data_IF_180524516612
#
_entry.id   IF_180524516612
#
_cell.length_a   1.000
_cell.length_b   1.000
_cell.length_c   1.000
_cell.angle_alpha   90.00
_cell.angle_beta   90.00
_cell.angle_gamma   90.00
#
_symmetry.space_group_name_H-M   'P 1'
#
loop_
_entity.id
_entity.type
_entity.pdbx_description
1 polymer ?
#
# COMPACT_ATOMS: atom_id res chain seq x y z
N UNK A 1 12.35 3.99 -21.35
CA UNK A 1 11.43 2.75 -20.96
C UNK A 1 12.89 2.35 -20.25
N UNK A 2 12.52 2.47 -18.35
CA UNK A 2 13.41 1.57 -17.62
C UNK A 2 12.17 0.30 -17.19
N UNK A 3 12.61 -1.12 -17.67
CA UNK A 3 12.06 -2.13 -17.56
C UNK A 3 13.02 -2.55 -15.75
N UNK A 4 12.49 -2.52 -14.95
CA UNK A 4 12.96 -3.37 -13.56
C UNK A 4 12.37 -5.03 -13.48
N UNK A 5 13.19 -5.77 -12.71
CA UNK A 5 12.06 -7.21 -12.53
C UNK A 5 13.21 -7.49 -11.24
N UNK A 6 11.72 -7.30 -10.39
CA UNK A 6 12.02 -6.99 -8.47
C UNK A 6 11.33 -8.46 -8.24
N UNK A 7 12.05 -9.13 -8.09
CA UNK A 7 12.14 -11.01 -7.85
C UNK A 7 10.98 -11.34 -8.87
N UNK A 8 10.72 -12.95 -9.04
CA UNK A 8 10.02 -14.18 -9.88
C UNK A 8 8.58 -13.26 -9.94
N UNK A 9 8.21 -12.66 -9.08
CA UNK A 9 6.53 -12.33 -8.77
C UNK A 9 6.05 -10.59 -9.67
N UNK A 10 6.76 -9.77 -9.74
CA UNK A 10 6.56 -8.55 -10.27
C UNK A 10 7.20 -7.94 -11.23
N UNK A 11 6.99 -7.45 -12.32
CA UNK A 11 7.93 -6.84 -13.35
C UNK A 11 7.05 -5.25 -13.66
N UNK A 12 8.06 -4.40 -13.53
CA UNK A 12 7.78 -2.63 -13.18
C UNK A 12 8.08 -1.99 -14.65
N UNK A 13 7.43 -1.84 -15.70
CA UNK A 13 8.03 -0.46 -17.35
C UNK A 13 7.02 0.46 -16.28
N UNK A 14 8.81 1.50 -16.01
CA UNK A 14 8.30 3.11 -15.59
C UNK A 14 8.55 3.53 -17.20
N UNK A 15 7.58 4.45 -17.22
CA UNK A 15 7.32 5.65 -18.21
C UNK A 15 7.62 6.93 -17.33
N UNK A 16 8.98 7.33 -17.99
CA UNK A 16 9.87 8.20 -17.31
C UNK A 16 8.94 9.74 -18.13
N UNK A 17 8.61 10.37 -17.49
CA UNK A 17 8.05 12.38 -17.32
C UNK A 17 9.21 12.80 -17.11
N UNK A 18 10.15 13.00 -17.55
CA UNK A 18 11.05 13.82 -17.13
C UNK A 18 10.97 14.78 -15.87
N UNK A 19 9.79 15.97 -16.07
CA UNK A 19 9.37 16.77 -15.20
C UNK A 19 8.72 16.21 -13.91
N UNK A 20 8.70 14.81 -13.74
CA UNK A 20 8.62 14.09 -12.46
C UNK A 20 9.82 14.07 -11.66
N UNK A 21 10.81 13.69 -11.89
CA UNK A 21 11.82 13.20 -11.49
C UNK A 21 12.76 14.39 -11.06
N UNK A 22 13.17 16.24 -11.96
CA UNK A 22 12.90 16.86 -11.22
C UNK A 22 12.64 17.88 -10.30
N UNK A 23 10.96 17.48 -10.11
CA UNK A 23 9.97 17.68 -8.97
C UNK A 23 10.39 16.93 -7.99
N UNK A 24 10.60 15.88 -7.92
CA UNK A 24 11.22 14.65 -7.15
C UNK A 24 12.06 15.06 -6.29
N UNK A 25 13.31 15.67 -6.92
CA UNK A 25 14.91 15.68 -6.64
C UNK A 25 14.89 17.27 -6.33
N UNK A 26 14.03 18.36 -6.66
CA UNK A 26 13.74 19.32 -5.61
C UNK A 26 13.34 19.26 -4.61
N UNK A 27 12.23 18.17 -4.71
CA UNK A 27 11.52 17.74 -3.05
C UNK A 27 12.56 17.78 -1.85
N UNK A 28 13.17 16.33 -2.36
CA UNK A 28 14.15 15.44 -1.42
C UNK A 28 14.89 16.83 -0.88
N UNK A 29 15.92 17.40 -1.60
CA UNK A 29 16.76 18.09 -1.15
C UNK A 29 15.86 19.43 -0.16
N UNK A 30 14.76 19.73 -0.62
CA UNK A 30 14.61 20.52 0.53
C UNK A 30 13.54 20.28 1.70
N UNK A 31 13.37 18.62 1.89
CA UNK A 31 12.86 17.92 2.87
C UNK A 31 13.78 17.79 3.71
N UNK A 32 14.95 17.31 3.62
CA UNK A 32 16.12 17.04 4.51
C UNK A 32 17.05 18.04 4.77
N UNK A 33 16.73 19.23 4.63
CA UNK A 33 17.49 20.48 5.06
C UNK A 33 17.10 21.00 6.39
N UNK A 34 15.82 20.73 6.87
CA UNK A 34 14.98 21.55 7.96
C UNK A 34 14.74 19.96 8.77
N UNK A 35 14.72 19.93 10.03
CA UNK A 35 13.98 19.37 10.88
C UNK A 35 12.56 19.10 11.01
N UNK A 36 12.08 18.47 11.24
CA UNK A 36 10.30 17.95 10.66
C UNK A 36 9.63 18.98 11.85
N UNK A 37 10.19 19.58 12.47
CA UNK A 37 9.79 20.69 13.27
C UNK A 37 8.75 21.55 12.74
N UNK A 38 8.26 22.16 11.49
CA UNK A 38 7.79 22.46 10.57
C UNK A 38 6.59 21.47 9.96
N UNK A 39 5.79 21.17 10.47
CA UNK A 39 4.46 20.41 9.46
C UNK A 39 4.15 20.95 8.07
N UNK A 40 4.28 20.60 6.72
CA UNK A 40 4.00 21.04 5.79
C UNK A 40 2.91 22.12 5.82
N UNK A 41 2.91 23.17 5.86
CA UNK A 41 2.13 23.83 5.55
C UNK A 41 0.62 23.41 4.60
N UNK A 42 -0.61 23.25 5.07
CA UNK A 42 -1.46 22.87 3.97
C UNK A 42 -1.29 23.76 2.49
N UNK A 43 -1.32 24.52 2.97
CA UNK A 43 -0.67 25.64 2.02
C UNK A 43 0.57 26.07 1.09
N UNK A 44 1.39 25.07 1.02
CA UNK A 44 2.62 24.68 0.32
C UNK A 44 2.40 25.09 -0.50
N UNK A 45 3.25 25.87 -1.52
CA UNK A 45 3.17 25.67 -3.08
C UNK A 45 4.09 24.19 -3.27
N UNK A 46 4.45 23.12 -2.36
CA UNK A 46 5.10 22.00 -2.50
C UNK A 46 3.74 20.71 -2.41
N UNK A 47 2.81 20.65 -2.01
CA UNK A 47 1.54 20.35 -2.53
C UNK A 47 1.15 20.63 -3.89
N UNK A 48 1.38 21.74 -4.80
CA UNK A 48 1.24 21.47 -6.26
C UNK A 48 1.11 20.54 -7.18
N UNK A 49 0.19 19.94 -7.22
CA UNK A 49 0.66 18.93 -8.65
C UNK A 49 1.07 19.31 -10.01
N UNK A 50 2.48 19.21 -9.91
CA UNK A 50 2.69 19.60 -11.22
C UNK A 50 3.08 18.61 -12.55
N UNK A 51 2.77 17.32 -12.00
CA UNK A 51 3.13 15.93 -12.81
C UNK A 51 2.59 14.70 -12.49
N UNK A 52 2.05 13.93 -13.65
CA UNK A 52 1.65 12.61 -13.38
C UNK A 52 2.74 11.67 -13.87
N UNK A 53 3.14 10.44 -12.69
CA UNK A 53 3.93 9.60 -13.48
C UNK A 53 3.26 8.20 -14.00
N UNK A 54 3.25 7.59 -14.43
CA UNK A 54 2.25 6.39 -14.93
C UNK A 54 3.73 5.07 -15.28
N UNK A 55 3.15 4.43 -14.31
CA UNK A 55 3.75 2.96 -14.15
C UNK A 55 3.19 1.84 -14.76
N UNK A 56 3.71 0.77 -15.49
CA UNK A 56 2.86 -0.16 -15.55
C UNK A 56 3.62 -1.59 -14.39
N UNK A 57 2.71 -2.10 -14.01
CA UNK A 57 3.19 -3.12 -13.11
C UNK A 57 2.33 -4.66 -13.10
N UNK A 58 3.29 -5.61 -13.70
CA UNK A 58 2.61 -6.79 -14.16
C UNK A 58 2.55 -7.90 -12.93
N UNK A 59 1.89 -7.94 -12.30
CA UNK A 59 2.08 -8.79 -11.09
C UNK A 59 1.80 -10.39 -11.10
N UNK A 60 2.65 -11.02 -11.32
CA UNK A 60 2.32 -12.85 -11.11
C UNK A 60 2.02 -13.60 -10.11
N UNK A 61 1.04 -14.03 -10.51
CA UNK A 61 0.44 -14.99 -9.13
C UNK A 61 -0.34 -16.68 -9.88
N UNK A 62 -0.44 -17.40 -9.23
CA UNK A 62 -1.25 -18.68 -9.70
C UNK A 62 -2.80 -18.69 -9.79
N UNK A 63 -3.31 -19.77 -11.16
CA UNK A 63 -4.83 -19.11 -11.31
C UNK A 63 -5.21 -20.04 -10.46
N UNK A 64 -6.03 -19.43 -9.21
CA UNK A 64 -6.91 -19.83 -8.11
C UNK A 64 -7.86 -18.17 -8.14
N UNK A 65 -9.05 -18.33 -8.50
CA UNK A 65 -10.33 -17.45 -8.69
C UNK A 65 -10.15 -17.50 -7.10
N UNK A 66 -10.30 -16.89 -6.49
CA UNK A 66 -10.59 -16.38 -4.72
C UNK A 66 -11.10 -15.39 -3.93
N UNK A 67 -12.65 -15.33 -3.32
CA UNK A 67 -12.90 -14.18 -2.96
C UNK A 67 -11.84 -13.82 -2.01
N UNK A 68 -12.35 -12.32 -2.20
CA UNK A 68 -11.88 -11.25 -1.58
C UNK A 68 -11.90 -10.99 0.12
N UNK A 69 -11.06 -11.04 0.72
CA UNK A 69 -11.08 -11.27 2.37
C UNK A 69 -11.53 -9.44 2.80
N UNK A 70 -12.49 -8.86 2.24
CA UNK A 70 -13.44 -7.92 2.57
C UNK A 70 -13.84 -7.27 3.69
N UNK A 71 -13.17 -6.06 4.35
CA UNK A 71 -14.14 -5.79 5.50
C UNK A 71 -14.09 -4.32 5.26
N UNK A 72 -14.84 -4.26 5.92
CA UNK A 72 -15.84 -2.54 5.80
C UNK A 72 -15.46 -1.33 7.48
N UNK A 73 -15.30 -0.70 7.19
CA UNK A 73 -15.00 0.54 8.39
C UNK A 73 -15.99 1.80 7.88
N UNK A 74 -16.70 2.32 8.74
CA UNK A 74 -17.08 4.02 8.90
C UNK A 74 -17.04 4.45 10.68
N UNK A 75 -16.19 5.27 9.92
CA UNK A 75 -15.97 6.36 10.97
C UNK A 75 -16.93 6.98 11.74
N UNK A 76 -16.11 7.91 12.70
CA UNK A 76 -17.51 8.18 13.72
C UNK A 76 -18.06 9.58 13.30
N UNK A 77 -18.03 10.41 12.47
CA UNK A 77 -18.34 11.67 11.26
C UNK A 77 -19.78 11.11 11.14
N UNK A 78 -20.10 10.04 11.14
CA UNK A 78 -21.34 9.69 10.49
C UNK A 78 -22.24 9.80 11.99
N UNK A 79 -23.92 10.60 11.96
CA UNK A 79 -24.54 10.34 12.54
C UNK A 79 -25.27 9.21 13.38
N UNK A 80 -24.77 7.99 12.70
CA UNK A 80 -25.47 6.56 12.30
C UNK A 80 -24.14 5.44 12.34
N UNK A 81 -24.28 4.48 13.20
CA UNK A 81 -22.84 3.64 13.01
C UNK A 81 -23.16 2.71 11.96
N UNK A 82 -24.28 2.55 11.69
CA UNK A 82 -24.58 1.68 10.38
C UNK A 82 -23.88 1.72 9.44
N UNK A 83 -23.29 0.32 8.56
CA UNK A 83 -22.95 -0.23 7.60
C UNK A 83 -23.80 0.25 6.52
N UNK A 84 -25.46 -0.27 6.57
CA UNK A 84 -26.13 -0.09 5.40
C UNK A 84 -27.01 1.23 5.64
N UNK A 85 -27.62 1.37 3.86
CA UNK A 85 -28.37 1.62 4.25
C UNK A 85 -29.65 1.70 3.99
N UNK A 86 -31.01 2.47 4.01
CA UNK A 86 -32.24 1.94 3.58
C UNK A 86 -32.36 2.36 2.52
N UNK A 87 -31.75 3.14 1.91
CA UNK A 87 -31.84 3.08 0.44
C UNK A 87 -31.10 3.49 -0.32
N UNK A 88 -31.38 1.81 -0.98
CA UNK A 88 -30.45 1.57 -2.32
C UNK A 88 -29.85 2.26 -3.27
N UNK A 89 -28.83 2.88 -3.32
CA UNK A 89 -28.51 3.48 -4.65
C UNK A 89 -27.68 1.99 -5.46
N UNK A 90 -28.61 2.63 -6.27
CA UNK A 90 -28.09 1.14 -7.94
C UNK A 90 -27.21 1.34 -8.35
N UNK A 91 -26.89 2.72 -8.90
CA UNK A 91 -26.12 2.90 -9.76
C UNK A 91 -24.41 3.58 -8.62
N UNK A 92 -24.25 3.88 -7.64
CA UNK A 92 -23.32 3.83 -6.52
C UNK A 92 -21.88 2.65 -6.45
N UNK A 93 -21.55 3.21 -7.48
CA UNK A 93 -20.13 1.90 -7.66
C UNK A 93 -19.26 2.35 -7.03
N UNK A 94 -18.84 3.91 -6.88
CA UNK A 94 -17.61 4.77 -6.31
C UNK A 94 -16.62 3.90 -5.15
N UNK A 95 -17.93 3.47 -4.42
CA UNK A 95 -16.74 2.37 -2.87
C UNK A 95 -16.20 1.30 -3.59
N UNK A 96 -16.17 0.65 -5.25
CA UNK A 96 -15.91 -0.26 -5.60
C UNK A 96 -14.67 0.76 -7.09
N UNK A 97 -14.20 1.71 -7.09
CA UNK A 97 -13.06 2.44 -7.93
C UNK A 97 -11.75 1.52 -8.00
N UNK A 98 -11.36 0.52 -6.66
CA UNK A 98 -9.84 -0.24 -6.82
C UNK A 98 -10.58 -1.37 -6.88
N UNK A 99 -11.70 -1.84 -7.35
CA UNK A 99 -11.97 -3.55 -7.39
C UNK A 99 -11.62 -3.75 -8.36
N UNK A 100 -11.22 -2.96 -9.99
CA UNK A 100 -10.05 -3.51 -11.22
C UNK A 100 -8.88 -3.87 -10.41
N UNK A 101 -7.85 -3.98 -9.67
CA UNK A 101 -6.93 -4.19 -8.65
C UNK A 101 -7.10 -5.49 -8.39
N UNK A 102 -8.21 -5.77 -7.51
CA UNK A 102 -8.83 -6.90 -6.92
C UNK A 102 -8.82 -7.71 -8.17
N UNK A 103 -9.39 -7.62 -9.47
CA UNK A 103 -10.03 -8.15 -10.50
C UNK A 103 -9.16 -8.31 -10.88
N UNK A 104 -8.27 -7.79 -11.59
CA UNK A 104 -7.03 -7.57 -12.29
C UNK A 104 -5.56 -9.21 -11.71
N UNK A 105 -5.93 -9.02 -10.28
CA UNK A 105 -5.16 -10.06 -9.86
C UNK A 105 -5.99 -11.17 -8.97
N UNK A 106 -6.88 -11.62 -9.78
CA UNK A 106 -7.72 -12.97 -9.41
C UNK A 106 -8.51 -13.05 -7.88
N UNK A 107 -8.90 -12.06 -7.84
CA UNK A 107 -9.59 -11.99 -6.29
C UNK A 107 -10.98 -11.18 -6.70
N UNK A 108 -11.93 -12.06 -5.98
CA UNK A 108 -13.70 -11.81 -6.39
C UNK A 108 -13.42 -10.47 -5.61
N UNK A 109 -13.88 -9.52 -5.88
CA UNK A 109 -14.36 -8.21 -4.63
C UNK A 109 -15.83 -8.35 -4.37
N UNK A 110 -16.32 -8.43 -3.17
CA UNK A 110 -18.07 -8.11 -3.01
C UNK A 110 -18.05 -7.74 -2.80
N UNK A 111 -18.76 -6.33 -2.85
CA UNK A 111 -19.19 -5.24 -2.03
C UNK A 111 -20.46 -4.86 -2.16
N UNK A 112 -21.21 -5.34 -0.79
CA UNK A 112 -22.94 -5.35 -1.19
C UNK A 112 -23.37 -3.57 -1.73
N UNK A 113 -24.50 -3.40 -1.89
CA UNK A 113 -24.54 -2.10 -2.83
C UNK A 113 -25.32 -1.54 -1.96
N UNK A 114 -26.15 -2.22 -1.06
CA UNK A 114 -26.06 -1.34 0.56
C UNK A 114 -25.42 -0.99 1.62
N UNK A 115 -23.85 -1.58 1.33
CA UNK A 115 -23.07 -0.43 2.44
C UNK A 115 -22.84 0.62 1.87
N UNK A 116 -22.46 1.41 2.99
CA UNK A 116 -21.67 2.86 2.84
C UNK A 116 -20.42 2.65 4.09
N UNK A 117 -19.48 1.98 3.48
CA UNK A 117 -18.35 2.40 4.41
C UNK A 117 -17.76 3.04 4.05
N UNK A 118 -16.77 3.78 4.59
CA UNK A 118 -15.88 5.41 5.06
C UNK A 118 -14.31 4.38 3.98
N UNK A 119 -14.02 3.63 4.65
CA UNK A 119 -12.86 2.72 4.02
C UNK A 119 -13.06 1.10 4.11
N UNK A 120 -12.75 0.71 2.41
CA UNK A 120 -12.71 -1.00 2.38
C UNK A 120 -11.30 -1.22 2.65
N UNK A 121 -11.15 -2.94 3.03
CA UNK A 121 -9.88 -3.26 3.32
C UNK A 121 -9.89 -4.74 2.92
N UNK A 122 -8.58 -5.05 2.55
CA UNK A 122 -8.63 -6.62 2.16
C UNK A 122 -7.79 -7.21 2.75
N UNK A 123 -7.66 -8.53 3.74
CA UNK A 123 -6.87 -9.36 4.28
C UNK A 123 -6.17 -10.38 3.72
N UNK A 124 -6.75 -10.57 2.23
CA UNK A 124 -6.41 -11.81 1.36
C UNK A 124 -7.28 -12.15 0.35
N UNK A 125 -6.62 -13.17 -0.43
CA UNK A 125 -5.78 -13.99 -0.39
C UNK A 125 -4.78 -13.09 -0.53
N UNK A 126 -3.83 -13.36 0.04
CA UNK A 126 -2.05 -12.94 -0.09
C UNK A 126 -1.57 -12.96 -1.60
N UNK A 127 -1.18 -12.03 -2.07
CA UNK A 127 -0.26 -12.33 -3.57
C UNK A 127 1.08 -12.50 -2.95
N UNK A 128 2.27 -12.65 -3.31
CA UNK A 128 3.92 -12.18 -3.29
C UNK A 128 4.54 -10.91 -3.24
N UNK A 129 3.63 -10.72 -4.58
CA UNK A 129 3.55 -9.55 -5.31
C UNK A 129 3.15 -8.53 -4.79
N UNK A 130 1.89 -8.30 -3.70
CA UNK A 130 1.16 -7.18 -3.29
C UNK A 130 2.02 -6.74 -2.50
N UNK A 131 2.97 -7.13 -1.35
CA UNK A 131 4.33 -6.22 -1.10
C UNK A 131 5.35 -5.73 -1.81
N UNK A 132 5.00 -5.98 -3.05
CA UNK A 132 6.47 -5.20 -3.98
C UNK A 132 5.58 -4.31 -5.05
N UNK A 133 4.27 -4.33 -5.03
CA UNK A 133 3.65 -3.29 -5.22
C UNK A 133 3.48 -1.75 -4.67
N UNK A 134 3.35 -2.64 -3.33
CA UNK A 134 3.98 -1.19 -2.15
C UNK A 134 4.94 -0.33 -2.31
N UNK A 135 5.97 -1.60 -2.26
CA UNK A 135 7.57 -0.74 -2.32
C UNK A 135 7.86 -0.33 -3.62
N UNK A 136 7.02 -0.51 -4.76
CA UNK A 136 7.37 0.06 -5.97
C UNK A 136 6.87 1.38 -5.82
N UNK A 137 5.07 1.74 -5.04
CA UNK A 137 4.77 2.56 -5.12
C UNK A 137 5.30 3.96 -4.31
N UNK A 138 6.09 3.22 -2.68
CA UNK A 138 7.07 3.80 -2.16
C UNK A 138 7.93 4.75 -3.02
N UNK A 139 8.83 3.83 -3.53
CA UNK A 139 9.80 3.93 -3.83
C UNK A 139 9.83 5.02 -5.57
N UNK A 140 8.92 4.82 -5.84
CA UNK A 140 8.61 5.87 -7.05
C UNK A 140 7.81 7.14 -6.88
N UNK A 141 6.90 6.90 -5.31
CA UNK A 141 6.72 8.95 -4.93
C UNK A 141 7.49 9.91 -4.97
N UNK A 142 7.05 10.77 -5.02
CA UNK A 142 7.83 11.92 -5.57
C UNK A 142 8.68 12.74 -3.86
N UNK A 143 7.35 12.42 -2.83
CA UNK A 143 7.81 13.30 -1.81
C UNK A 143 7.19 11.82 -0.72
N UNK A 144 7.92 11.38 0.72
CA UNK A 144 8.01 10.75 1.67
C UNK A 144 7.68 11.18 2.97
N UNK A 145 6.85 10.63 4.00
CA UNK A 145 6.53 11.59 5.32
C UNK A 145 6.82 9.89 5.68
N UNK A 146 7.94 9.58 6.64
CA UNK A 146 7.74 8.04 6.92
C UNK A 146 7.91 8.16 8.86
N UNK A 147 7.08 7.34 9.38
CA UNK A 147 6.98 7.20 10.80
C UNK A 147 7.96 5.76 11.31
N UNK A 148 8.64 5.32 10.56
CA UNK A 148 9.24 3.87 10.57
C UNK A 148 10.32 4.46 9.70
N UNK A 149 11.53 3.34 10.33
CA UNK A 149 12.62 3.47 10.12
C UNK A 149 13.00 2.42 8.87
N UNK A 150 13.89 3.02 7.69
CA UNK A 150 13.98 2.53 6.38
C UNK A 150 14.21 0.76 6.57
N UNK A 151 14.35 0.03 5.40
CA UNK A 151 14.52 -1.45 6.36
C UNK A 151 15.96 -1.33 6.16
N UNK A 152 16.40 -2.47 6.71
CA UNK A 152 17.54 -2.56 6.82
C UNK A 152 18.40 -3.29 5.26
N UNK A 153 19.41 -2.88 5.35
CA UNK A 153 20.39 -2.67 3.77
C UNK A 153 20.63 -4.75 3.13
N UNK A 154 20.26 -5.13 2.03
CA UNK A 154 20.01 -6.66 2.09
C UNK A 154 21.38 -6.74 2.65
N UNK A 155 21.47 -7.94 2.92
CA UNK A 155 22.87 -8.78 3.27
C UNK A 155 24.03 -8.89 2.03
N UNK A 156 25.09 -8.39 1.94
CA UNK A 156 26.34 -8.22 1.32
C UNK A 156 25.92 -9.51 0.53
N UNK A 157 25.88 -9.53 -0.55
CA UNK A 157 25.58 -11.21 -1.64
C UNK A 157 26.60 -11.80 -1.63
N UNK A 158 26.58 -12.75 -0.49
CA UNK A 158 27.87 -14.14 -0.42
C UNK A 158 28.00 -14.69 -2.06
N UNK A 159 29.34 -14.13 -2.35
CA UNK A 159 29.75 -14.63 -3.34
C UNK A 159 29.72 -16.30 -3.98
N UNK A 160 28.96 -16.13 -5.03
CA UNK A 160 28.60 -17.93 -5.55
C UNK A 160 29.44 -18.88 -5.14
N UNK A 161 29.10 -19.71 -4.03
CA UNK A 161 29.62 -20.38 -3.88
C UNK A 161 30.07 -21.69 -4.88
N UNK A 162 30.93 -22.20 -5.51
CA UNK A 162 30.91 -23.35 -6.84
C UNK A 162 30.50 -24.09 -6.25
N UNK A 163 29.27 -24.38 -6.76
CA UNK A 163 28.59 -25.54 -7.30
C UNK A 163 29.42 -26.81 -8.09
N UNK A 164 29.79 -27.72 -6.90
CA UNK A 164 30.47 -29.25 -7.51
C UNK A 164 29.07 -30.03 -7.77
N UNK A 165 29.26 -29.54 -10.01
CA UNK A 165 28.65 -30.28 -10.77
C UNK A 165 29.28 -32.36 -9.87
N UNK A 166 28.42 -32.53 -9.62
CA UNK A 166 28.04 -34.54 -9.76
C UNK A 166 27.24 -34.89 -10.36
N UNK A 167 28.25 -35.52 -11.48
CA UNK A 167 28.18 -35.55 -13.01
C UNK A 167 27.63 -37.12 -12.31
N UNK A 168 26.27 -37.36 -12.15
CA UNK A 168 26.34 -38.87 -12.41
C UNK A 168 25.44 -39.70 -13.89
N UNK A 169 26.31 -40.23 -14.44
CA UNK A 169 25.68 -40.69 -15.72
C UNK A 169 25.08 -42.08 -15.22
N UNK A 170 23.93 -42.57 -16.31
CA UNK A 170 23.34 -43.32 -16.01
C UNK A 170 23.20 -45.01 -16.16
N UNK A 171 22.84 -45.75 -15.34
CA UNK A 171 22.71 -47.19 -16.03
C UNK A 171 21.22 -47.73 -15.28
N UNK A 172 20.63 -48.22 -16.18
CA UNK A 172 19.21 -49.30 -15.99
C UNK A 172 20.08 -50.66 -15.66
N UNK A 173 19.27 -50.98 -14.60
CA UNK A 173 19.72 -52.51 -14.31
C UNK A 173 17.84 -52.86 -13.90
N UNK A 174 16.94 -53.76 -15.05
CA UNK A 174 15.47 -53.52 -14.53
C UNK A 174 15.80 -55.44 -13.97
N UNK A 175 15.78 -56.05 -12.42
CA UNK A 175 15.13 -56.92 -12.27
C UNK A 175 13.78 -57.40 -11.73
N UNK A 176 12.93 -57.91 -11.76
CA UNK A 176 11.51 -58.19 -10.98
C UNK A 176 12.14 -59.17 -10.66
N UNK A 177 11.84 -59.83 -9.41
CA UNK A 177 11.10 -60.49 -9.00
C UNK A 177 9.89 -60.79 -7.65
N UNK A 178 8.92 -61.20 -8.36
CA UNK A 178 7.80 -61.69 -7.19
C UNK A 178 7.47 -61.13 -5.78
N UNK A 179 6.26 -60.69 -6.54
CA UNK A 179 5.16 -60.48 -5.05
C UNK A 179 4.36 -61.60 -4.42
N UNK A 180 5.35 -61.28 -2.59
CA UNK A 180 4.90 -62.37 -1.81
C UNK A 180 4.24 -61.47 -0.51
N UNK A 181 2.94 -61.73 -0.43
CA UNK A 181 2.79 -60.94 0.96
C UNK A 181 3.29 -61.54 1.76
N UNK A 182 3.57 -60.20 2.93
CA UNK A 182 3.65 -60.38 4.49
C UNK A 182 4.80 -58.88 5.29
N UNK A 183 3.42 -57.83 4.98
CA UNK A 183 3.26 -56.70 6.17
C UNK A 183 3.27 -56.54 7.41
N UNK A 184 3.40 -56.89 8.49
CA UNK A 184 3.64 -57.25 9.65
C UNK A 184 2.98 -55.28 10.20
N UNK A 185 1.54 -55.10 9.90
CA UNK A 185 1.09 -53.95 10.68
C UNK A 185 1.32 -53.22 11.79
N UNK A 186 2.63 -52.67 11.81
CA UNK A 186 3.52 -52.12 12.50
C UNK A 186 2.23 -50.57 13.11
N UNK A 187 1.43 -50.92 14.01
CA UNK A 187 0.32 -49.93 14.60
C UNK A 187 1.46 -48.86 15.51
N UNK A 188 2.74 -47.92 14.99
CA UNK A 188 2.36 -47.07 15.81
C UNK A 188 1.48 -45.74 15.69
N UNK A 189 1.15 -45.34 17.13
CA UNK A 189 0.45 -44.39 17.19
C UNK A 189 0.51 -42.84 16.16
N UNK A 190 -0.59 -42.50 15.42
CA UNK A 190 0.13 -41.28 14.79
C UNK A 190 0.50 -40.11 15.57
N UNK A 191 1.54 -39.70 15.35
CA UNK A 191 2.17 -38.10 15.77
C UNK A 191 0.50 -37.47 16.14
N UNK A 192 0.30 -36.74 17.40
CA UNK A 192 -0.57 -35.65 17.22
C UNK A 192 -0.10 -34.46 16.26
N UNK A 193 -0.66 -34.33 15.59
CA UNK A 193 -0.59 -32.67 14.54
C UNK A 193 -0.17 -31.85 15.47
N UNK A 194 1.23 -31.71 15.27
CA UNK A 194 1.89 -30.40 15.94
C UNK A 194 1.21 -29.48 14.76
N UNK A 195 0.61 -28.75 14.89
CA UNK A 195 0.05 -27.61 13.85
C UNK A 195 1.99 -26.85 13.97
N UNK A 196 1.97 -26.97 12.50
CA UNK A 196 3.08 -26.12 11.99
C UNK A 196 3.45 -24.80 12.56
N UNK A 197 4.06 -24.59 13.08
CA UNK A 197 3.78 -22.89 13.25
C UNK A 197 3.91 -22.26 11.81
N UNK A 198 2.99 -21.36 12.00
CA UNK A 198 2.96 -20.40 10.23
C UNK A 198 4.06 -19.78 10.58
N UNK A 199 5.06 -19.56 9.28
CA UNK A 199 6.01 -18.78 9.41
C UNK A 199 6.03 -17.35 10.32
N UNK A 200 6.86 -16.97 10.97
CA UNK A 200 6.61 -15.43 11.26
C UNK A 200 6.45 -14.37 10.15
N UNK A 201 5.87 -13.68 10.21
CA UNK A 201 5.30 -12.87 9.17
C UNK A 201 6.65 -11.63 9.13
N UNK A 202 7.10 -11.00 8.05
CA UNK A 202 7.97 -10.71 7.78
C UNK A 202 8.25 -9.30 8.68
N UNK A 203 9.09 -8.86 9.21
CA UNK A 203 9.15 -7.56 9.83
C UNK A 203 10.36 -6.62 9.21
N UNK A 204 10.25 -5.64 9.36
CA UNK A 204 9.33 -4.70 10.08
C UNK A 204 8.05 -4.21 9.37
N UNK A 205 6.73 -4.77 9.63
CA UNK A 205 5.51 -4.45 8.82
C UNK A 205 5.43 -3.12 9.36
N UNK A 206 5.32 -2.62 7.82
CA UNK A 206 4.37 -1.08 7.57
C UNK A 206 3.38 -0.85 6.72
N UNK A 207 2.74 0.09 7.24
CA UNK A 207 1.55 0.47 5.72
C UNK A 207 1.86 1.49 5.20
N UNK A 208 1.80 1.83 3.55
CA UNK A 208 2.03 2.90 3.26
C UNK A 208 0.76 3.24 2.92
N UNK A 209 0.50 4.83 2.85
CA UNK A 209 -0.58 5.39 2.37
C UNK A 209 -0.24 6.11 1.13
N UNK A 210 -1.04 6.42 -0.48
CA UNK A 210 -0.83 7.03 -1.32
C UNK A 210 -2.39 7.68 -2.22
N UNK A 211 -1.73 8.41 -2.39
CA UNK A 211 -2.80 9.13 -3.80
C UNK A 211 -1.97 8.25 -5.09
N UNK A 212 -3.41 7.46 -6.00
CA UNK A 212 -3.03 6.39 -6.66
C UNK A 212 -4.34 6.98 -7.59
N UNK A 213 -4.24 6.87 -9.18
CA UNK A 213 -4.65 6.56 -10.15
C UNK A 213 -4.41 5.08 -10.66
N UNK A 214 -5.53 4.28 -10.95
CA UNK A 214 -5.41 3.64 -11.91
C UNK A 214 -6.12 2.87 -13.30
N UNK A 215 -5.03 2.85 -14.22
CA UNK A 215 -5.31 2.33 -15.21
C UNK A 215 -5.22 1.31 -15.41
N UNK A 216 -6.44 0.71 -17.13
CA UNK A 216 -6.62 -0.51 -17.83
C UNK A 216 -4.94 -0.78 -18.37
N UNK A 217 -4.32 -1.61 -18.89
CA UNK A 217 -3.06 -1.42 -19.48
C UNK A 217 -3.24 -1.70 -20.73
N UNK A 218 -4.31 -1.35 -21.43
CA UNK A 218 -4.97 -0.90 -22.76
C UNK A 218 -6.15 -0.19 -23.00
N UNK A 219 -7.17 -0.32 -23.45
CA UNK A 219 -8.67 0.56 -23.61
C UNK A 219 -9.47 -0.14 -22.58
N UNK A 220 -9.61 -1.76 -22.23
CA UNK A 220 -10.73 -2.16 -21.48
C UNK A 220 -10.33 -2.90 -20.48
N UNK A 221 -10.71 -2.55 -19.25
CA UNK A 221 -10.32 -3.45 -17.95
C UNK A 221 -9.84 -5.08 -18.12
N UNK A 222 -10.59 -5.71 -18.96
CA UNK A 222 -10.90 -6.76 -19.19
C UNK A 222 -9.19 -7.43 -18.89
N UNK A 223 -8.65 -6.43 -20.38
CA UNK A 223 -7.07 -6.44 -20.93
C UNK A 223 -6.12 -6.28 -19.56
N UNK A 224 -6.51 -5.85 -18.48
CA UNK A 224 -5.50 -6.12 -16.88
C UNK A 224 -5.45 -7.41 -16.35
N UNK A 225 -6.46 -8.44 -16.54
CA UNK A 225 -6.26 -9.82 -16.41
C UNK A 225 -6.32 -10.82 -17.67
N UNK A 226 -4.72 -11.24 -16.87
CA UNK A 226 -4.39 -12.45 -18.13
C UNK A 226 -3.71 -13.37 -17.48
N UNK A 227 -3.53 -14.38 -18.35
CA UNK A 227 -3.35 -15.60 -17.32
C UNK A 227 -2.07 -15.61 -16.56
N UNK A 228 -2.17 -16.20 -15.51
CA UNK A 228 -1.11 -16.05 -14.26
C UNK A 228 -0.49 -14.24 -14.26
N UNK A 229 -1.00 -13.45 -14.53
CA UNK A 229 -0.38 -12.46 -14.30
C UNK A 229 -1.81 -11.29 -14.37
N UNK A 230 -1.41 -9.77 -13.56
CA UNK A 230 -1.94 -8.74 -13.63
C UNK A 230 -1.48 -7.63 -14.14
N UNK A 231 -1.77 -6.96 -15.27
CA UNK A 231 -0.93 -6.17 -15.94
C UNK A 231 -2.38 -4.47 -15.52
N UNK A 232 -1.53 -3.89 -14.79
CA UNK A 232 -2.17 -2.67 -14.49
C UNK A 232 -1.37 -1.38 -14.45
N UNK A 233 -2.31 -0.16 -15.29
CA UNK A 233 -1.23 1.35 -14.84
C UNK A 233 -1.28 1.89 -13.53
N UNK A 234 -0.17 2.04 -12.83
CA UNK A 234 -0.65 3.34 -11.70
C UNK A 234 -0.01 4.32 -11.99
N UNK A 235 -0.65 5.12 -11.19
CA UNK A 235 -0.34 6.69 -11.56
C UNK A 235 -0.30 7.72 -10.39
N UNK A 236 0.69 8.31 -9.86
CA UNK A 236 1.16 9.00 -8.96
C UNK A 236 1.27 10.35 -9.19
N UNK A 237 1.04 11.23 -8.39
CA UNK A 237 1.37 12.52 -8.43
C UNK A 237 2.10 13.32 -7.83
N UNK A 238 3.33 13.83 -8.31
CA UNK A 238 4.40 14.38 -7.31
C UNK A 238 4.15 15.73 -6.23
N UNK A 239 2.63 16.53 -6.02
CA UNK A 239 2.15 16.99 -5.32
C UNK A 239 1.69 16.13 -4.30
N UNK A 240 1.65 15.26 -3.95
CA UNK A 240 0.72 14.12 -3.28
C UNK A 240 2.10 13.45 -2.63
N UNK A 241 2.36 13.48 -0.89
CA UNK A 241 3.41 12.84 -0.15
C UNK A 241 2.79 11.08 0.04
N UNK A 242 3.38 10.16 -0.29
CA UNK A 242 3.45 9.02 0.56
C UNK A 242 3.74 9.25 2.51
N UNK A 243 2.74 8.21 3.11
CA UNK A 243 2.97 7.75 4.26
C UNK A 243 3.35 6.53 4.22
N UNK A 244 4.16 6.43 5.41
CA UNK A 244 4.70 5.45 6.01
C UNK A 244 4.62 5.38 7.55
N UNK A 245 3.97 4.28 8.10
CA UNK A 245 3.83 4.00 9.19
C UNK A 245 4.01 2.42 9.71
N UNK A 246 4.81 2.09 10.89
CA UNK A 246 4.60 0.72 11.63
C UNK A 246 3.35 0.47 11.65
N UNK A 247 2.64 -0.97 11.35
CA UNK A 247 1.40 -0.78 11.81
C UNK A 247 1.46 -2.52 12.72
N UNK A 248 0.44 -2.87 13.47
CA UNK A 248 0.20 -4.20 14.49
C UNK A 248 0.28 -5.24 13.60
N UNK A 249 0.18 -6.51 14.19
CA UNK A 249 -0.33 -7.80 13.88
C UNK A 249 -1.68 -7.86 13.43
N UNK A 250 -2.17 -8.18 11.89
CA UNK A 250 -3.42 -7.85 11.59
C UNK A 250 -3.94 -7.26 10.67
N UNK A 251 -3.14 -5.73 10.74
CA UNK A 251 -3.28 -4.90 9.80
C UNK A 251 -3.72 -5.72 8.41
N UNK A 252 -4.74 -4.45 7.34
CA UNK A 252 -4.81 -5.51 6.16
C UNK A 252 -3.55 -5.13 5.63
N UNK A 253 -3.72 -6.46 4.35
CA UNK A 253 -3.09 -6.25 3.29
C UNK A 253 -3.08 -5.22 2.63
N UNK A 254 -4.62 -4.55 2.32
CA UNK A 254 -4.11 -3.76 1.42
C UNK A 254 -5.91 -3.14 2.18
N UNK A 255 -5.86 -1.57 2.04
CA UNK A 255 -7.47 -0.81 2.21
C UNK A 255 -7.24 0.33 0.90
N UNK A 256 -9.05 0.78 1.03
CA UNK A 256 -9.18 1.86 0.42
C UNK A 256 -10.16 2.95 0.76
N UNK A 257 -9.66 4.32 0.95
CA UNK A 257 -10.65 5.14 0.73
C UNK A 257 -11.85 4.93 -0.08
N UNK A 258 -12.83 5.20 -0.03
CA UNK A 258 -14.24 4.91 -0.80
C UNK A 258 -14.35 6.12 -1.48
N UNK A 259 -14.26 7.27 -1.29
CA UNK A 259 -13.80 8.73 -1.62
C UNK A 259 -13.22 8.47 -3.25
N UNK A 260 -13.41 8.79 -4.16
CA UNK A 260 -12.20 9.11 -5.52
C UNK A 260 -12.04 10.78 -5.69
N UNK A 261 -10.96 10.79 -6.82
CA UNK A 261 -10.65 11.87 -6.76
C UNK A 261 -11.65 13.19 -7.45
N UNK A 262 -12.52 12.30 -7.56
CA UNK A 262 -13.90 13.16 -8.38
C UNK A 262 -14.41 13.80 -6.78
N UNK A 263 -14.91 13.14 -6.00
CA UNK A 263 -15.44 13.71 -4.46
C UNK A 263 -14.43 14.32 -3.63
N UNK A 264 -13.28 14.41 -3.23
CA UNK A 264 -12.23 14.87 -3.14
C UNK A 264 -11.63 16.30 -3.74
N UNK A 265 -11.91 16.18 -5.06
CA UNK A 265 -11.97 17.68 -5.87
C UNK A 265 -13.14 18.71 -5.30
N UNK A 266 -13.84 18.23 -5.15
CA UNK A 266 -14.96 19.56 -4.61
C UNK A 266 -14.91 19.74 -2.84
N UNK A 267 -13.94 19.00 -2.53
CA UNK A 267 -13.78 19.54 -1.02
C UNK A 267 -13.45 20.80 -1.13
N UNK A 268 -13.85 21.92 -0.11
CA UNK A 268 -13.21 23.13 0.10
C UNK A 268 -12.28 23.13 0.84
N UNK A 269 -10.87 23.41 0.68
CA UNK A 269 -9.99 23.21 1.41
C UNK A 269 -10.13 24.33 2.58
N UNK A 270 -10.39 24.37 3.97
CA UNK A 270 -10.10 25.59 5.01
C UNK A 270 -9.03 26.50 4.47
N UNK A 271 -9.38 27.89 4.96
CA UNK A 271 -9.24 28.95 5.47
C UNK A 271 -7.79 29.12 6.09
N UNK A 272 -6.05 29.70 5.78
CA UNK A 272 -5.28 29.83 6.65
C UNK A 272 -5.89 30.30 7.85
N UNK A 273 -5.66 29.73 8.79
CA UNK A 273 -5.95 30.34 10.62
C UNK A 273 -7.38 29.96 10.64
N UNK A 274 -8.46 29.47 9.84
CA UNK A 274 -9.48 29.23 10.09
C UNK A 274 -9.73 28.10 10.75
N UNK A 275 -10.72 28.07 11.67
CA UNK A 275 -11.57 26.83 12.17
C UNK A 275 -12.00 25.76 11.27
N UNK A 276 -10.94 24.18 11.47
CA UNK A 276 -11.30 23.08 10.45
C UNK A 276 -12.34 22.63 10.96
N UNK A 277 -12.90 22.80 12.32
CA UNK A 277 -14.11 21.88 12.77
C UNK A 277 -15.39 21.84 12.10
N UNK A 278 -15.78 20.73 12.02
CA UNK A 278 -16.86 20.63 11.08
C UNK A 278 -16.97 20.79 10.04
N UNK A 279 -15.93 20.53 9.00
CA UNK A 279 -15.85 20.62 7.51
C UNK A 279 -15.83 19.64 6.66
N UNK A 280 -15.68 19.29 6.09
CA UNK A 280 -15.76 17.64 4.85
C UNK A 280 -14.72 17.42 4.91
N UNK A 281 -13.59 18.48 4.75
CA UNK A 281 -12.34 17.74 4.89
C UNK A 281 -11.84 17.82 6.31
N UNK A 282 -11.98 18.22 7.38
CA UNK A 282 -11.60 17.65 8.63
C UNK A 282 -12.54 16.01 8.36
N UNK A 283 -13.41 16.31 8.05
CA UNK A 283 -14.41 15.01 8.12
C UNK A 283 -13.38 13.67 7.89
N UNK A 284 -13.42 13.75 6.71
CA UNK A 284 -12.37 12.76 5.99
C UNK A 284 -10.93 12.80 6.32
N UNK A 285 -10.25 13.36 6.61
CA UNK A 285 -8.95 13.23 7.58
C UNK A 285 -9.17 12.41 9.06
N UNK A 286 -10.25 13.05 9.94
CA UNK A 286 -10.84 12.62 10.96
C UNK A 286 -11.04 10.69 10.63
N UNK A 287 -11.90 10.34 9.39
CA UNK A 287 -11.87 8.89 9.56
C UNK A 287 -11.06 8.14 9.11
N UNK A 288 -10.62 8.98 8.06
CA UNK A 288 -8.73 7.78 7.23
C UNK A 288 -8.05 7.32 8.84
N UNK A 289 -7.69 8.66 9.35
CA UNK A 289 -6.75 8.68 10.85
C UNK A 289 -7.20 8.15 11.91
N UNK A 290 -8.64 7.67 12.49
CA UNK A 290 -9.47 6.82 13.10
C UNK A 290 -9.09 5.63 12.38
N UNK A 291 -9.76 5.05 11.13
CA UNK A 291 -8.88 3.79 10.97
C UNK A 291 -7.54 3.42 10.45
N UNK A 292 -6.55 4.25 10.60
CA UNK A 292 -5.47 4.03 10.83
C UNK A 292 -4.99 3.78 12.64
N UNK A 293 -5.76 4.68 13.56
CA UNK A 293 -5.33 4.12 14.60
C UNK A 293 -5.71 2.53 15.10
N UNK A 294 -6.38 2.21 14.55
CA UNK A 294 -6.37 0.85 14.84
C UNK A 294 -5.36 0.14 14.33
N UNK A 295 -4.49 0.34 13.00
CA UNK A 295 -3.62 -0.18 12.50
C UNK A 295 -2.77 0.13 13.21
N UNK A 296 -2.28 1.19 13.11
CA UNK A 296 -0.83 1.59 13.85
C UNK A 296 -0.52 0.67 15.24
N UNK A 297 0.91 0.68 15.03
CA UNK A 297 1.61 0.49 15.82
C UNK A 297 2.36 1.57 17.15
N UNK A 298 1.86 2.18 17.75
CA UNK A 298 2.27 3.20 18.32
C UNK A 298 3.41 3.05 19.05
N UNK A 299 4.28 2.64 19.59
CA UNK A 299 5.26 2.01 20.05
C UNK A 299 6.55 2.02 19.05
N UNK A 300 5.92 1.33 17.75
CA UNK A 300 6.91 1.77 17.03
C UNK A 300 7.43 3.13 16.15
N UNK A 301 5.73 4.04 16.34
CA UNK A 301 6.18 5.27 15.41
C UNK A 301 7.25 6.01 16.05
N UNK A 302 8.38 7.14 15.23
CA UNK A 302 9.33 7.44 15.15
C UNK A 302 9.29 9.10 14.68
N UNK A 303 9.48 10.41 15.17
CA UNK A 303 8.87 11.46 14.99
C UNK A 303 10.30 12.43 14.88
N UNK A 304 11.31 12.10 14.77
CA UNK A 304 12.67 12.47 14.31
C UNK A 304 13.66 11.45 14.00
N UNK A 305 13.47 11.35 12.59
CA UNK A 305 14.55 10.76 11.93
C UNK A 305 16.16 11.56 11.68
N UNK A 306 16.70 11.76 12.78
CA UNK A 306 18.11 12.03 13.19
C UNK A 306 18.79 11.24 12.94
N UNK A 307 19.66 11.61 11.60
CA UNK A 307 21.11 10.36 11.59
C UNK A 307 21.53 10.81 13.03
N UNK A 308 22.26 9.52 13.34
CA UNK A 308 22.89 9.33 14.32
C UNK A 308 24.35 10.08 14.17
N UNK A 309 24.78 10.86 14.10
CA UNK A 309 25.92 11.37 14.48
C UNK A 309 26.62 10.46 15.91
N UNK A 310 27.57 9.64 15.64
CA UNK A 310 28.21 9.01 16.93
C UNK A 310 28.13 9.35 18.29
N UNK A 311 28.19 10.94 18.37
CA UNK A 311 29.23 11.59 19.28
C UNK A 311 28.29 12.40 20.07
N UNK A 312 26.99 12.28 20.26
CA UNK A 312 26.07 13.00 21.69
C UNK A 312 24.90 11.96 22.24
N UNK A 313 25.26 11.20 22.93
CA UNK A 313 24.39 10.43 23.75
C UNK A 313 23.91 11.64 24.52
N UNK A 314 23.02 12.27 24.16
CA UNK A 314 21.79 13.21 25.05
C UNK A 314 20.70 12.12 25.31
N UNK A 315 20.58 11.80 26.44
CA UNK A 315 19.02 11.00 27.44
C UNK A 315 17.53 11.96 27.08
N UNK A 316 17.76 12.45 26.26
CA UNK A 316 16.32 13.17 25.40
C UNK A 316 15.60 12.33 24.80
N UNK A 317 15.75 11.34 24.31
CA UNK A 317 15.13 10.37 23.08
C UNK A 317 14.28 9.35 24.45
N UNK A 318 13.23 9.96 25.65
CA UNK A 318 12.70 9.50 26.50
C UNK A 318 11.16 9.86 26.66
N UNK A 319 10.21 9.59 26.00
CA UNK A 319 8.68 9.82 26.06
C UNK A 319 8.14 10.45 25.29
N UNK A 320 8.53 10.60 23.73
CA UNK A 320 7.54 11.65 22.98
C UNK A 320 6.25 11.12 23.59
N UNK A 321 5.44 12.20 23.97
CA UNK A 321 3.69 11.64 24.20
C UNK A 321 3.06 10.92 23.17
N UNK A 322 2.62 10.42 23.49
CA UNK A 322 0.95 9.02 22.59
C UNK A 322 0.72 10.43 21.57
N UNK A 323 0.19 11.32 22.14
CA UNK A 323 -0.34 12.38 21.69
C UNK A 323 0.16 13.23 20.51
N UNK A 324 1.28 13.96 20.67
CA UNK A 324 2.65 14.08 19.69
C UNK A 324 2.68 13.33 18.67
N UNK A 325 2.54 11.87 18.98
CA UNK A 325 2.78 10.71 17.89
C UNK A 325 1.44 10.48 16.90
N UNK A 326 0.05 11.14 17.58
CA UNK A 326 -0.93 11.08 17.35
C UNK A 326 -1.25 11.83 16.06
N UNK A 327 -0.73 12.93 16.85
CA UNK A 327 -1.21 14.43 16.14
C UNK A 327 -0.13 14.68 14.72
N UNK A 328 0.80 14.14 14.56
CA UNK A 328 1.81 14.07 14.02
C UNK A 328 1.40 12.98 12.58
N UNK A 329 0.65 12.20 13.11
CA UNK A 329 0.32 11.17 12.21
C UNK A 329 -0.66 11.28 11.44
N UNK A 330 -1.71 12.28 12.16
CA UNK A 330 -3.08 13.23 11.60
C UNK A 330 -2.70 13.79 10.87
N UNK A 331 -1.64 15.18 11.45
CA UNK A 331 -1.27 16.20 10.36
C UNK A 331 -0.36 15.69 9.08
N UNK A 332 0.58 14.32 8.96
CA UNK A 332 0.53 13.84 7.85
C UNK A 332 -0.66 13.65 6.65
N UNK A 333 -1.59 12.91 7.15
CA UNK A 333 -2.63 12.34 7.22
C UNK A 333 -3.41 13.60 6.32
N UNK A 334 -3.26 14.41 6.88
CA UNK A 334 -3.59 16.13 6.23
C UNK A 334 -3.49 16.65 5.36
N UNK A 335 -1.81 16.50 5.33
CA UNK A 335 -1.16 17.08 4.33
C UNK A 335 -1.11 16.49 2.90
N UNK A 336 -1.55 14.63 2.95
CA UNK A 336 -2.37 13.80 1.92
C UNK A 336 -2.96 14.05 1.00
N UNK A 337 -4.59 14.22 2.36
CA UNK A 337 -5.71 14.47 1.83
C UNK A 337 -6.01 15.94 0.81
N UNK A 338 -4.83 16.99 1.62
CA UNK A 338 -4.74 18.47 1.24
C UNK A 338 -4.41 18.52 -0.42
N UNK A 339 -3.19 17.48 -0.28
CA UNK A 339 -2.42 17.25 -1.69
C UNK A 339 -3.33 16.57 -2.74
N UNK A 340 -4.50 15.35 -2.57
CA UNK A 340 -5.49 14.88 -3.19
C UNK A 340 -6.55 16.06 -3.63
N UNK A 341 -7.11 16.67 -2.60
CA UNK A 341 -8.19 18.40 -3.07
C UNK A 341 -7.15 19.10 -3.86
N UNK A 342 -6.35 19.22 -3.81
CA UNK A 342 -5.44 20.27 -4.90
C UNK A 342 -4.93 19.87 -5.98
N UNK A 343 -4.60 18.64 -6.37
CA UNK A 343 -4.03 17.72 -7.48
C UNK A 343 -5.81 18.26 -8.38
N UNK A 344 -6.95 18.84 -7.77
CA UNK A 344 -8.25 18.70 -8.86
C UNK A 344 -7.94 20.54 -9.37
N UNK A 345 -6.87 21.15 -9.10
CA UNK A 345 -6.71 22.72 -9.83
C UNK A 345 -5.34 22.09 -10.76
N UNK A 346 -5.14 21.29 -10.63
CA UNK A 346 -3.55 21.23 -11.99
C UNK A 346 -4.20 20.61 -13.20
N UNK A 347 -3.86 21.32 -14.12
CA UNK A 347 -4.48 20.89 -15.95
C UNK A 347 -3.74 19.66 -16.06
N UNK A 348 -2.30 19.15 -15.70
CA UNK A 348 -2.14 18.18 -15.76
C UNK A 348 -2.59 16.53 -14.98
N UNK A 349 -3.18 16.59 -13.86
CA UNK A 349 -3.75 15.78 -13.19
C UNK A 349 -5.38 15.66 -13.54
N UNK A 350 -5.96 16.61 -14.07
CA UNK A 350 -7.03 16.49 -14.91
C UNK A 350 -7.52 15.92 -15.63
N UNK A 351 -6.42 15.96 -16.34
CA UNK A 351 -6.18 15.58 -17.99
C UNK A 351 -6.04 13.92 -17.98
N UNK A 352 -4.55 13.67 -17.35
CA UNK A 352 -4.26 12.67 -17.44
C UNK A 352 -4.81 11.83 -16.42
N UNK A 353 -5.43 11.71 -15.36
CA UNK A 353 -6.15 11.05 -14.05
C UNK A 353 -7.32 10.39 -14.70
N UNK A 354 -7.64 9.21 -14.56
CA UNK A 354 -9.36 8.85 -14.40
C UNK A 354 -9.56 9.27 -13.12
N UNK A 355 -10.48 10.52 -12.53
CA UNK A 355 -10.72 10.30 -11.44
C UNK A 355 -11.71 10.07 -10.60
N UNK A 356 -12.66 9.13 -11.23
CA UNK A 356 -13.48 8.27 -10.85
C UNK A 356 -12.70 6.51 -10.22
N UNK A 357 -11.41 6.28 -11.08
CA UNK A 357 -10.59 5.07 -10.53
C UNK A 357 -9.15 5.78 -9.97
N UNK A 358 -9.50 6.46 -9.23
CA UNK A 358 -8.27 7.41 -8.48
C UNK A 358 -8.47 7.77 -7.23
N UNK A 359 -7.89 7.70 -6.11
CA UNK A 359 -8.04 7.79 -4.75
C UNK A 359 -6.68 7.48 -3.78
N UNK A 360 -7.17 7.54 -2.73
CA UNK A 360 -6.50 7.17 -1.09
C UNK A 360 -6.53 5.36 -1.00
N UNK A 361 -5.38 5.07 -1.52
CA UNK A 361 -5.16 3.55 -0.98
C UNK A 361 -3.80 3.18 -0.56
N UNK A 362 -4.17 2.37 0.37
CA UNK A 362 -2.84 1.75 1.03
C UNK A 362 -2.54 0.49 1.21
N UNK A 363 -1.41 0.08 1.16
CA UNK A 363 -0.50 -1.25 0.86
C UNK A 363 0.53 -1.60 2.12
N UNK A 364 0.64 -2.80 2.62
CA UNK A 364 1.36 -3.21 3.43
C UNK A 364 2.34 -3.86 2.86
N UNK A 365 3.74 -3.36 3.29
CA UNK A 365 5.01 -3.56 3.05
C UNK A 365 5.56 -4.09 4.29
N UNK A 366 6.84 -5.33 4.07
CA UNK A 366 7.71 -5.69 5.25
C UNK A 366 8.63 -4.63 5.76
#
# INVERSE_FOLDING_TARGET
>A
MVVSTIGDSVLVEITSHIGFELATKMANDLVFDKPIDHMLPLYSSRLETTSVKTMTITLKYKHTVEDAALGFYRGSVHEDASLFASVKDYLAIEKGWFSPYLFASSRRPIIPRSMKPDVVFCHGPFLSGDYRIGETLLAESASIISFSPPPPPPPPATPPTPEHHRTLSPQIHVEFPYIVNMFPRSRTPSPEPTLTPLPAPPTPRRLILVIVGLKPHRTLWTTSARPSESVLQYQLLNGCPAIVVPVKVGAPLVAWDTLTLDHLWEVPLPEEGGSEAGTKFHGIVTVLFEFLDLCIDWDRVLLSLKQSSPDSVNEDTIAQSLEEKKTAVQDAVRVLVAGAVRSGSSKQARREVDKDRSGIAMWRIP
#
